data_IF_715155491808
#
_entry.id   IF_715155491808
#
_cell.length_a   1.000
_cell.length_b   1.000
_cell.length_c   1.000
_cell.angle_alpha   90.00
_cell.angle_beta   90.00
_cell.angle_gamma   90.00
#
_symmetry.space_group_name_H-M   'P 1'
#
loop_
_entity.id
_entity.type
_entity.pdbx_description
1 polymer ?
#
# COMPACT_ATOMS: atom_id res chain seq x y z
N UNK A 1 5.16 -5.27 -14.99
CA UNK A 1 6.67 -5.14 -14.82
C UNK A 1 7.17 -4.19 -13.98
N UNK A 2 7.05 -3.06 -13.77
CA UNK A 2 7.64 -2.51 -12.66
C UNK A 2 7.13 -3.20 -11.16
N UNK A 3 5.73 -3.57 -10.52
CA UNK A 3 5.46 -4.09 -9.47
C UNK A 3 6.13 -5.55 -8.78
N UNK A 4 7.10 -6.19 -9.97
CA UNK A 4 7.44 -7.67 -10.04
C UNK A 4 8.89 -6.91 -9.70
N UNK A 5 9.68 -5.94 -10.42
CA UNK A 5 10.98 -4.84 -9.89
C UNK A 5 11.49 -4.85 -9.10
N UNK A 6 10.11 -4.53 -8.04
CA UNK A 6 10.21 -3.56 -6.56
C UNK A 6 10.83 -4.30 -5.85
N UNK A 7 12.25 -3.22 -5.83
CA UNK A 7 13.06 -3.86 -4.64
C UNK A 7 12.86 -2.37 -3.68
N UNK A 8 12.89 -1.50 -3.91
CA UNK A 8 12.75 -0.16 -2.86
C UNK A 8 10.99 0.16 -2.59
N UNK A 9 11.06 0.47 -1.33
CA UNK A 9 9.52 0.80 -0.55
C UNK A 9 8.68 1.67 -1.47
N UNK A 10 9.40 2.83 -1.93
CA UNK A 10 8.40 3.96 -2.42
C UNK A 10 8.22 3.30 -3.87
N UNK A 11 9.13 2.16 -4.91
CA UNK A 11 8.32 1.60 -5.92
C UNK A 11 7.22 0.48 -5.66
N UNK A 12 7.48 0.09 -4.26
CA UNK A 12 6.69 -0.98 -4.05
C UNK A 12 5.19 0.11 -3.75
N UNK A 13 4.95 1.10 -2.90
CA UNK A 13 3.87 2.04 -2.81
C UNK A 13 3.21 2.32 -3.90
N UNK A 14 4.18 3.11 -5.01
CA UNK A 14 3.75 3.93 -6.46
C UNK A 14 3.25 2.91 -7.51
N UNK A 15 3.69 1.68 -7.34
CA UNK A 15 3.46 0.91 -8.81
C UNK A 15 2.25 0.12 -8.82
N UNK A 16 1.24 0.10 -7.53
CA UNK A 16 0.02 -0.64 -7.54
C UNK A 16 -0.34 0.84 -7.12
N UNK A 17 -0.41 2.06 -6.65
CA UNK A 17 -1.36 3.06 -6.94
C UNK A 17 -1.62 3.59 -8.39
N UNK A 18 -0.86 3.60 -9.25
CA UNK A 18 -0.74 3.80 -10.63
C UNK A 18 -1.58 3.10 -11.28
N UNK A 19 -1.38 1.53 -11.14
CA UNK A 19 -2.53 0.50 -11.71
C UNK A 19 -3.82 0.99 -11.27
N UNK A 20 -3.86 1.49 -10.13
CA UNK A 20 -5.62 1.38 -9.76
C UNK A 20 -6.23 2.83 -9.96
N UNK A 21 -5.08 3.96 -9.89
CA UNK A 21 -5.62 5.37 -11.01
C UNK A 21 -5.92 5.16 -12.49
N UNK A 22 -5.55 4.37 -13.20
CA UNK A 22 -5.86 3.55 -14.38
C UNK A 22 -7.09 2.66 -14.63
N UNK A 23 -7.15 1.84 -13.24
CA UNK A 23 -8.44 1.69 -13.65
C UNK A 23 -9.69 2.58 -13.35
N UNK A 24 -9.45 3.36 -12.35
CA UNK A 24 -10.31 4.13 -11.52
C UNK A 24 -11.13 5.47 -13.32
N UNK A 25 -10.02 5.62 -13.56
CA UNK A 25 -10.33 6.35 -15.14
C UNK A 25 -10.86 5.29 -16.39
N UNK A 26 -10.32 4.17 -16.19
CA UNK A 26 -11.87 3.28 -16.81
C UNK A 26 -13.08 3.16 -16.43
N UNK A 27 -13.08 2.82 -15.36
CA UNK A 27 -14.36 2.85 -14.95
C UNK A 27 -15.29 3.89 -15.17
N UNK A 28 -14.99 5.29 -15.24
CA UNK A 28 -15.54 7.12 -15.23
C UNK A 28 -15.37 6.93 -16.40
N UNK A 29 -15.05 5.95 -17.53
CA UNK A 29 -15.31 6.59 -18.65
C UNK A 29 -17.15 6.81 -19.46
N UNK A 30 -17.97 6.24 -19.04
CA UNK A 30 -19.23 6.34 -19.56
C UNK A 30 -19.96 7.35 -18.55
N UNK A 31 -18.91 8.67 -18.83
CA UNK A 31 -19.66 9.88 -18.06
C UNK A 31 -21.57 9.94 -18.23
N UNK A 32 -22.14 9.31 -18.73
CA UNK A 32 -23.71 9.34 -18.85
C UNK A 32 -24.65 8.25 -17.92
N UNK A 33 -23.28 7.54 -17.62
CA UNK A 33 -24.39 6.38 -16.38
C UNK A 33 -24.08 6.90 -14.91
N UNK A 34 -24.98 7.34 -13.69
CA UNK A 34 -25.03 7.68 -12.51
C UNK A 34 -24.27 6.79 -12.02
N UNK A 35 -24.74 5.50 -12.23
CA UNK A 35 -24.34 4.30 -11.17
C UNK A 35 -22.49 4.00 -11.64
N UNK A 36 -22.04 4.38 -13.02
CA UNK A 36 -20.71 4.32 -13.28
C UNK A 36 -20.15 5.50 -12.29
N UNK A 37 -20.21 6.79 -12.16
CA UNK A 37 -19.87 7.52 -11.52
C UNK A 37 -19.66 7.52 -10.18
N UNK A 38 -21.03 7.23 -9.83
CA UNK A 38 -21.13 6.73 -8.14
C UNK A 38 -19.55 5.36 -7.62
N UNK A 39 -19.72 4.33 -8.51
CA UNK A 39 -19.22 3.20 -8.18
C UNK A 39 -17.30 3.75 -8.46
N UNK A 40 -17.32 4.69 -9.68
CA UNK A 40 -15.93 5.02 -9.42
C UNK A 40 -15.47 6.09 -8.49
N UNK A 41 -16.47 6.73 -8.01
CA UNK A 41 -16.31 7.58 -6.75
C UNK A 41 -15.87 6.96 -5.75
N UNK A 42 -16.86 5.62 -5.33
CA UNK A 42 -16.62 4.70 -4.39
C UNK A 42 -15.16 4.09 -4.20
N UNK A 43 -15.17 3.53 -5.18
CA UNK A 43 -13.62 2.87 -5.54
C UNK A 43 -12.48 3.86 -5.54
N UNK A 44 -12.71 4.81 -5.52
CA UNK A 44 -11.35 5.82 -5.51
C UNK A 44 -11.08 6.17 -4.25
N UNK A 45 -12.05 6.20 -3.27
CA UNK A 45 -12.58 6.47 -2.13
C UNK A 45 -12.08 5.35 -0.88
N UNK A 46 -12.30 4.26 -1.24
CA UNK A 46 -11.37 2.93 -1.00
C UNK A 46 -10.39 3.03 -1.09
N UNK A 47 -9.74 2.89 -2.50
CA UNK A 47 -8.57 3.29 -2.91
C UNK A 47 -7.13 3.50 -2.19
N UNK A 48 -7.77 5.14 -2.01
CA UNK A 48 -7.04 6.43 -1.45
C UNK A 48 -6.99 5.97 0.15
N UNK A 49 -7.78 5.35 0.79
CA UNK A 49 -7.93 5.02 1.92
C UNK A 49 -7.01 3.72 2.57
N UNK A 50 -7.16 2.82 1.69
CA UNK A 50 -6.16 1.98 1.44
C UNK A 50 -4.59 1.79 1.60
N UNK A 51 -4.73 3.18 0.43
CA UNK A 51 -3.42 3.51 0.22
C UNK A 51 -2.45 4.32 1.37
N UNK A 52 -3.68 5.17 2.33
CA UNK A 52 -2.63 5.90 3.46
C UNK A 52 -2.89 5.12 4.59
N UNK A 53 -3.16 3.95 4.15
CA UNK A 53 -2.99 2.78 5.68
C UNK A 53 -1.81 2.13 5.04
N UNK A 54 -1.49 1.89 4.07
CA UNK A 54 -0.24 1.19 3.09
C UNK A 54 1.13 2.11 3.99
N UNK A 55 0.84 3.68 3.50
CA UNK A 55 1.61 4.79 3.72
C UNK A 55 2.06 4.90 5.12
N UNK A 56 1.10 4.46 6.20
CA UNK A 56 1.75 4.24 7.81
C UNK A 56 2.48 2.97 8.17
N UNK A 57 2.00 2.00 7.69
CA UNK A 57 2.98 0.41 7.56
C UNK A 57 4.52 1.17 7.38
N UNK A 58 4.44 1.78 6.40
CA UNK A 58 5.86 2.26 5.72
C UNK A 58 6.59 2.97 6.63
N UNK A 59 5.87 4.44 6.87
CA UNK A 59 6.57 5.12 7.93
C UNK A 59 7.18 4.47 9.15
N UNK A 60 6.31 3.42 9.55
CA UNK A 60 6.44 2.83 11.06
C UNK A 60 8.14 2.07 10.46
N UNK A 61 7.82 1.31 9.56
CA UNK A 61 8.75 0.42 9.32
C UNK A 61 10.28 1.15 9.11
N UNK A 62 10.37 2.42 8.33
CA UNK A 62 11.14 2.93 7.86
C UNK A 62 11.92 3.50 8.56
N UNK A 63 10.96 4.01 10.01
CA UNK A 63 11.71 4.87 11.20
C UNK A 63 12.11 3.93 11.60
N UNK A 64 12.04 2.42 11.74
CA UNK A 64 12.28 1.13 12.90
C UNK A 64 13.77 0.67 12.36
N UNK A 65 14.01 0.87 11.23
CA UNK A 65 15.32 0.90 10.35
C UNK A 65 16.20 1.88 9.96
N UNK A 66 15.98 3.17 10.84
CA UNK A 66 16.54 4.63 11.03
C UNK A 66 16.68 5.16 9.63
N UNK A 67 15.52 5.02 8.62
CA UNK A 67 15.07 5.98 7.70
C UNK A 67 15.76 5.24 6.14
N UNK A 68 15.87 4.04 5.95
CA UNK A 68 16.55 3.47 4.49
C UNK A 68 15.50 3.07 3.95
N UNK A 69 15.33 2.59 2.62
CA UNK A 69 14.36 2.92 1.94
C UNK A 69 14.69 1.54 0.92
N UNK A 70 15.50 1.22 0.50
CA UNK A 70 15.72 -0.13 -0.11
C UNK A 70 15.55 -1.68 0.77
N UNK A 71 14.55 -2.48 0.44
CA UNK A 71 14.44 -3.54 1.12
C UNK A 71 15.62 -4.06 1.77
N UNK A 72 16.61 -4.44 1.08
CA UNK A 72 17.55 -5.17 1.79
C UNK A 72 17.88 -4.36 2.91
N UNK A 73 18.76 -2.74 3.02
CA UNK A 73 19.15 -2.04 4.06
C UNK A 73 17.83 -2.53 5.19
N UNK A 74 16.89 -2.40 4.72
CA UNK A 74 15.68 -2.31 5.76
C UNK A 74 15.95 -3.62 6.90
N UNK A 75 15.82 -4.92 6.26
CA UNK A 75 16.15 -5.87 6.42
C UNK A 75 17.52 -6.30 7.38
N UNK A 76 18.31 -5.59 6.55
CA UNK A 76 19.87 -5.43 7.58
C UNK A 76 20.16 -4.47 8.92
N UNK A 77 18.68 -3.41 8.92
CA UNK A 77 18.81 -2.23 9.80
C UNK A 77 18.24 -3.09 11.51
N UNK A 78 17.24 -3.81 10.65
CA UNK A 78 16.04 -4.82 11.55
C UNK A 78 17.08 -5.54 12.61
N UNK A 79 17.56 -6.35 11.91
CA UNK A 79 18.51 -7.40 12.23
C UNK A 79 19.36 -6.66 13.33
N UNK A 80 20.11 -5.74 13.06
CA UNK A 80 21.37 -5.31 13.06
C UNK A 80 20.81 -4.42 14.92
N UNK A 81 19.44 -3.92 14.88
CA UNK A 81 19.35 -2.66 15.96
C UNK A 81 18.29 -3.92 16.67
N UNK A 82 17.97 -5.28 16.86
CA UNK A 82 17.68 -6.34 17.75
C UNK A 82 15.93 -5.88 17.86
N UNK A 83 15.35 -4.95 16.78
CA UNK A 83 14.13 -5.04 17.02
C UNK A 83 13.33 -5.40 16.64
N UNK A 84 13.39 -7.24 16.20
CA UNK A 84 12.40 -8.26 15.49
C UNK A 84 11.45 -8.15 16.13
N UNK A 85 11.62 -8.08 17.56
CA UNK A 85 10.31 -8.47 18.54
C UNK A 85 9.55 -7.36 19.01
N UNK A 86 10.26 -6.23 18.16
CA UNK A 86 9.59 -4.79 18.86
C UNK A 86 7.95 -5.08 18.83
N UNK A 87 7.03 -4.46 18.98
CA UNK A 87 5.93 -4.51 18.95
C UNK A 87 5.37 -3.28 17.97
N UNK A 88 6.73 -2.06 17.83
CA UNK A 88 6.38 -1.33 16.62
C UNK A 88 6.62 -2.34 15.29
N UNK A 89 7.09 -2.75 15.13
CA UNK A 89 6.49 -3.71 14.06
C UNK A 89 5.92 -4.88 13.63
N UNK A 90 6.02 -5.30 14.81
CA UNK A 90 4.40 -5.92 15.01
C UNK A 90 2.94 -5.00 13.98
N UNK A 91 3.45 -4.01 14.34
CA UNK A 91 1.91 -2.81 14.36
C UNK A 91 2.46 -2.32 12.45
N UNK A 92 3.26 -2.56 12.37
CA UNK A 92 3.92 -1.82 10.79
C UNK A 92 3.47 -3.09 9.53
N UNK A 93 3.95 -4.21 10.19
CA UNK A 93 3.60 -5.28 9.53
C UNK A 93 1.79 -5.72 9.45
N UNK A 94 1.51 -5.53 10.27
CA UNK A 94 -0.49 -5.50 9.83
C UNK A 94 -1.15 -4.07 9.34
N UNK A 95 0.00 -2.92 9.49
CA UNK A 95 -0.94 -1.87 8.61
C UNK A 95 -0.79 -2.40 7.09
N UNK A 96 0.56 -3.10 6.73
CA UNK A 96 0.81 -3.53 5.58
C UNK A 96 0.50 -4.39 5.09
N UNK A 97 -0.33 -5.59 6.21
CA UNK A 97 -1.17 -6.68 5.23
C UNK A 97 -2.68 -6.30 5.54
N UNK A 98 -3.18 -5.39 5.93
CA UNK A 98 -4.27 -4.74 5.91
C UNK A 98 -4.66 -3.84 4.81
N UNK A 99 -3.66 -3.01 4.45
CA UNK A 99 -3.65 -2.22 3.24
C UNK A 99 -3.36 -2.82 1.91
N UNK A 100 -2.34 -4.02 1.49
CA UNK A 100 -2.53 -5.10 0.78
C UNK A 100 -3.77 -5.72 0.42
N UNK A 101 -4.61 -5.68 1.58
CA UNK A 101 -5.30 -7.00 1.95
C UNK A 101 -6.85 -5.98 1.40
N UNK A 102 -6.76 -4.67 1.85
CA UNK A 102 -7.77 -3.61 0.66
C UNK A 102 -7.64 -3.79 -0.51
N UNK A 103 -6.12 -3.80 -0.98
CA UNK A 103 -6.42 -3.46 -2.53
C UNK A 103 -6.62 -5.09 -3.22
N UNK A 104 -6.14 -6.05 -2.55
CA UNK A 104 -6.58 -7.53 -3.15
C UNK A 104 -8.25 -7.63 -2.93
N UNK A 105 -8.89 -6.69 -1.99
CA UNK A 105 -10.38 -7.16 -1.96
C UNK A 105 -10.65 -8.79 -1.77
N UNK A 106 -9.71 -8.65 -0.30
CA UNK A 106 -9.26 -10.21 0.31
C UNK A 106 -10.71 -9.84 1.33
N UNK A 107 -11.23 -11.08 0.70
CA UNK A 107 -13.19 -10.96 1.00
C UNK A 107 -13.66 -10.68 2.16
N UNK A 108 -12.82 -10.09 3.46
CA UNK A 108 -13.53 -9.02 4.48
C UNK A 108 -13.76 -8.05 4.32
N UNK A 109 -13.38 -6.94 3.32
CA UNK A 109 -13.44 -5.28 2.75
C UNK A 109 -14.33 -5.64 1.69
N UNK A 110 -15.70 -5.97 1.99
CA UNK A 110 -16.70 -5.86 0.88
C UNK A 110 -17.62 -5.35 1.57
#
# INVERSE_FOLDING_TARGET
MYLCDANDLITIFVAPGCSSLCSYLLFGYIKKNVLSNEATTKYLLMGGASSSILVHGFQWLNGSSGGEIELHEIANGLINTQMYNSPGISIALIFIIVGIGFKISLATSH
#
